data_IF_318869857124
#
_entry.id   IF_318869857124
#
_cell.length_a   1.000
_cell.length_b   1.000
_cell.length_c   1.000
_cell.angle_alpha   90.00
_cell.angle_beta   90.00
_cell.angle_gamma   90.00
#
_symmetry.space_group_name_H-M   'P 1'
#
loop_
_entity.id
_entity.type
_entity.pdbx_description
1 polymer ?
#
# COMPACT_ATOMS: atom_id res chain seq x y z
N UNK A 1 -9.34 3.23 10.75
CA UNK A 1 -8.48 2.01 9.63
C UNK A 1 -6.77 2.13 9.93
N UNK A 2 -6.42 1.10 9.95
CA UNK A 2 -5.03 1.72 10.53
C UNK A 2 -4.26 1.08 9.46
N UNK A 3 -3.67 1.94 9.12
CA UNK A 3 -2.55 2.01 7.35
C UNK A 3 -1.38 1.47 8.07
N UNK A 4 -1.14 0.94 9.63
CA UNK A 4 0.33 0.71 10.15
C UNK A 4 0.51 -0.47 9.04
N UNK A 5 -0.19 -1.69 8.65
CA UNK A 5 0.08 -2.37 7.82
C UNK A 5 1.12 -2.05 6.33
N UNK A 6 0.18 -1.33 5.86
CA UNK A 6 0.92 -0.57 5.08
C UNK A 6 2.11 -0.31 4.96
N UNK A 7 2.04 1.04 6.40
CA UNK A 7 3.33 1.56 6.67
C UNK A 7 4.83 0.29 6.85
N UNK A 8 4.18 -0.80 7.47
CA UNK A 8 5.17 -1.58 7.65
C UNK A 8 5.66 -2.24 6.55
N UNK A 9 5.11 -2.57 5.55
CA UNK A 9 4.84 -3.49 3.98
C UNK A 9 5.90 -2.79 3.65
N UNK A 10 5.22 -0.90 3.18
CA UNK A 10 6.44 0.02 2.94
C UNK A 10 7.43 0.13 3.32
N UNK A 11 7.80 -0.36 4.71
CA UNK A 11 8.96 0.15 5.61
C UNK A 11 9.09 1.73 5.29
N UNK A 12 8.31 2.50 5.91
CA UNK A 12 7.63 3.83 5.78
C UNK A 12 6.98 3.84 7.74
N UNK A 13 7.31 5.16 8.34
CA UNK A 13 6.71 5.47 9.63
C UNK A 13 4.75 5.78 9.38
N UNK A 14 3.83 5.47 10.12
CA UNK A 14 2.46 5.99 10.03
C UNK A 14 2.10 7.62 9.46
N UNK A 15 3.35 8.50 9.84
CA UNK A 15 3.26 9.96 9.65
C UNK A 15 4.06 10.22 8.32
N UNK A 16 5.26 8.77 7.60
CA UNK A 16 5.44 9.14 6.68
C UNK A 16 4.56 8.77 5.40
N UNK A 17 3.43 8.08 5.60
CA UNK A 17 2.36 7.54 5.05
C UNK A 17 1.47 8.28 5.18
N UNK A 18 1.04 8.81 6.25
CA UNK A 18 -0.17 10.24 6.49
C UNK A 18 0.71 11.14 5.18
N UNK A 19 1.68 11.49 5.45
CA UNK A 19 2.39 12.75 4.57
C UNK A 19 2.36 12.41 3.03
N UNK A 20 1.50 10.89 2.30
CA UNK A 20 1.71 10.48 0.88
C UNK A 20 -0.05 10.82 1.14
N UNK A 21 -0.34 11.57 -0.64
CA UNK A 21 -1.66 11.19 -0.78
C UNK A 21 -2.26 9.77 -0.96
N UNK A 22 -1.84 8.83 -0.09
CA UNK A 22 -2.41 7.44 -0.50
C UNK A 22 -2.94 6.89 0.16
N UNK A 23 -4.37 6.75 0.04
CA UNK A 23 -5.22 6.04 0.43
C UNK A 23 -5.52 4.63 0.34
N UNK A 24 -6.38 3.93 1.50
CA UNK A 24 -6.88 2.80 0.88
C UNK A 24 -7.38 2.00 -0.34
N UNK A 25 -8.16 3.75 -0.50
CA UNK A 25 -9.46 3.80 -2.29
C UNK A 25 -8.16 3.65 -3.67
N UNK A 26 -7.21 4.45 -3.28
CA UNK A 26 -6.07 4.53 -4.62
C UNK A 26 -5.19 3.48 -4.70
N UNK A 27 -5.50 2.05 -3.73
CA UNK A 27 -5.12 0.46 -4.23
C UNK A 27 -6.28 0.20 -4.73
N UNK A 28 -5.22 -0.20 -6.41
CA UNK A 28 -6.42 -1.50 -7.32
C UNK A 28 -5.96 -2.49 -7.01
N UNK A 29 -6.66 -3.50 -6.76
CA UNK A 29 -6.86 -4.47 -6.80
C UNK A 29 -6.48 -5.45 -7.82
N UNK A 30 -5.13 -6.10 -7.16
CA UNK A 30 -4.67 -7.38 -8.75
C UNK A 30 -5.68 -8.44 -8.22
N UNK A 31 -6.86 -8.61 -8.84
CA UNK A 31 -7.60 -9.74 -9.31
C UNK A 31 -7.19 -10.44 -10.83
N UNK A 32 -7.11 -11.73 -10.21
CA UNK A 32 -6.72 -12.75 -11.33
C UNK A 32 -7.78 -12.72 -12.31
N UNK A 33 -8.10 -13.50 -13.38
CA UNK A 33 -8.88 -13.60 -14.65
C UNK A 33 -10.12 -14.22 -14.21
N UNK A 34 -10.47 -14.96 -13.05
CA UNK A 34 -11.40 -15.41 -12.09
C UNK A 34 -12.04 -14.37 -11.51
N UNK A 35 -11.64 -13.57 -10.69
CA UNK A 35 -11.88 -12.74 -10.36
C UNK A 35 -12.63 -13.03 -8.89
N UNK A 36 -11.90 -14.19 -7.86
CA UNK A 36 -12.74 -14.87 -7.12
C UNK A 36 -11.55 -14.09 -5.65
N UNK A 37 -10.35 -14.32 -5.93
CA UNK A 37 -9.39 -13.70 -5.11
C UNK A 37 -8.18 -12.44 -5.27
N UNK A 38 -8.41 -11.57 -4.26
CA UNK A 38 -7.21 -10.48 -4.22
C UNK A 38 -6.01 -10.89 -4.30
N UNK A 39 -5.35 -11.24 -5.05
CA UNK A 39 -3.49 -12.38 -4.16
C UNK A 39 -3.11 -10.77 -4.19
N UNK A 40 -2.87 -9.89 -4.39
CA UNK A 40 -2.11 -8.59 -4.08
C UNK A 40 -2.85 -7.24 -4.61
N UNK A 41 -2.46 -6.29 -4.03
CA UNK A 41 -2.89 -4.53 -4.14
C UNK A 41 -1.59 -3.81 -5.18
N UNK A 42 -2.06 -3.08 -5.51
CA UNK A 42 -0.56 -2.25 -6.14
C UNK A 42 -1.43 -0.75 -5.98
N UNK A 43 -0.50 -0.08 -6.22
CA UNK A 43 -0.98 1.78 -5.97
C UNK A 43 -0.08 2.40 -7.55
N UNK A 44 -0.71 3.70 -7.56
CA UNK A 44 0.72 4.07 -8.42
C UNK A 44 1.03 5.44 -7.71
N UNK A 45 2.66 5.99 -7.70
CA UNK A 45 3.51 6.49 -6.39
C UNK A 45 2.63 8.29 -6.89
N UNK A 46 1.88 8.88 -6.20
CA UNK A 46 0.98 10.30 -6.33
C UNK A 46 2.30 11.15 -6.63
N UNK A 47 2.39 11.99 -7.47
CA UNK A 47 3.23 13.25 -7.57
C UNK A 47 3.34 14.18 -6.82
N UNK A 48 2.69 14.27 -5.44
CA UNK A 48 2.42 15.29 -3.97
C UNK A 48 3.06 13.74 -3.00
N UNK A 49 3.66 12.96 -3.73
CA UNK A 49 4.61 12.21 -2.76
C UNK A 49 5.80 12.97 -1.80
N UNK A 50 6.04 13.05 -0.83
CA UNK A 50 7.45 13.95 -0.49
C UNK A 50 8.44 13.20 -1.12
N UNK A 51 9.25 14.22 -1.05
CA UNK A 51 10.98 13.61 -2.16
C UNK A 51 11.86 13.05 -1.68
N UNK A 52 11.83 12.95 0.09
CA UNK A 52 12.16 11.93 1.04
C UNK A 52 11.69 10.57 0.57
N UNK A 53 10.78 10.55 1.11
CA UNK A 53 10.47 8.97 0.50
C UNK A 53 10.50 8.97 -0.51
N UNK A 54 10.60 9.45 -1.64
CA UNK A 54 10.88 8.87 -3.18
C UNK A 54 12.33 8.59 -2.89
N UNK A 55 12.89 9.30 -2.57
CA UNK A 55 14.32 8.85 -2.46
C UNK A 55 14.91 8.09 -1.68
N UNK A 56 14.23 7.72 -0.27
CA UNK A 56 14.47 6.79 0.70
C UNK A 56 13.95 5.46 -0.03
N UNK A 57 12.71 5.14 -0.95
CA UNK A 57 12.35 3.88 -1.48
C UNK A 57 12.74 4.02 -2.66
N UNK A 58 13.62 4.87 -3.30
CA UNK A 58 13.46 4.98 -5.21
C UNK A 58 12.43 4.86 -5.94
N UNK A 59 11.46 5.35 -5.30
CA UNK A 59 10.27 6.03 -6.29
C UNK A 59 10.00 6.73 -7.29
N UNK A 60 9.56 6.38 -8.22
CA UNK A 60 9.40 7.23 -9.33
C UNK A 60 7.83 7.95 -8.65
N UNK A 61 7.80 9.13 -9.58
CA UNK A 61 6.12 9.59 -9.75
C UNK A 61 5.61 8.86 -10.61
N UNK A 62 4.62 8.67 -10.51
CA UNK A 62 3.57 7.36 -11.14
C UNK A 62 4.02 5.77 -11.35
N UNK A 63 5.27 5.45 -10.82
CA UNK A 63 6.04 4.00 -10.44
C UNK A 63 4.53 3.53 -10.09
N UNK A 64 4.67 2.33 -10.53
CA UNK A 64 3.81 1.02 -9.82
C UNK A 64 4.32 0.47 -8.80
N UNK A 65 3.59 0.44 -7.78
CA UNK A 65 3.94 -0.21 -6.30
C UNK A 65 3.40 -0.97 -6.38
N UNK A 66 4.27 -2.56 -5.95
CA UNK A 66 3.18 -3.99 -5.40
C UNK A 66 2.83 -3.85 -3.97
N UNK A 67 1.84 -4.37 -3.22
CA UNK A 67 1.91 -4.29 -1.56
C UNK A 67 1.02 -5.85 -2.04
N UNK A 68 1.29 -6.69 -0.50
CA UNK A 68 0.36 -8.23 -0.58
C UNK A 68 -1.20 -7.46 0.32
N UNK A 69 -1.91 -8.22 0.11
CA UNK A 69 -3.22 -8.04 0.34
C UNK A 69 -3.62 -8.02 1.93
N UNK A 70 -2.10 -8.29 2.92
CA UNK A 70 -1.86 -8.18 4.43
C UNK A 70 -2.37 -6.85 4.73
N UNK A 71 -1.83 -6.03 3.76
CA UNK A 71 -1.74 -4.29 4.15
C UNK A 71 -3.06 -3.82 4.63
N UNK A 72 -4.02 -4.56 4.11
CA UNK A 72 -5.72 -4.31 4.63
C UNK A 72 -6.63 -5.41 5.42
N UNK A 73 -5.53 -6.70 5.57
CA UNK A 73 -6.16 -7.72 6.61
C UNK A 73 -6.14 -7.25 8.20
N UNK A 74 -6.67 -6.76 8.77
CA UNK A 74 -6.92 -6.75 10.09
C UNK A 74 -6.33 -8.16 10.53
N UNK A 75 -5.55 -7.96 11.48
CA UNK A 75 -5.31 -9.35 12.13
C UNK A 75 -6.00 -10.04 12.41
N UNK A 76 -6.26 -11.46 11.59
CA UNK A 76 -7.31 -12.39 11.54
C UNK A 76 -7.43 -12.88 12.87
N UNK A 77 -7.72 -12.45 13.88
CA UNK A 77 -7.99 -13.11 15.09
C UNK A 77 -8.11 -15.00 15.01
N UNK A 78 -7.30 -15.37 15.25
CA UNK A 78 -7.59 -17.40 14.38
C UNK A 78 -8.71 -17.82 15.35
N UNK A 79 -9.97 -17.65 14.87
CA UNK A 79 -10.64 -18.63 14.93
C UNK A 79 -10.96 -19.68 15.57
N UNK A 80 -10.86 -19.64 17.16
CA UNK A 80 -10.19 -21.26 17.90
C UNK A 80 -11.23 -22.60 17.34
#
# INVERSE_FOLDING_TARGET
MSLSALAIELDLTDEELDSIPLEPQDLQESTGNSGDMVYEYYFYVPDSTPVEILKKKGWAVGECVYVSRNVFDEPEEPEE
#
